data_IF_984557098772
#
_entry.id   IF_984557098772
#
_cell.length_a   1.000
_cell.length_b   1.000
_cell.length_c   1.000
_cell.angle_alpha   90.00
_cell.angle_beta   90.00
_cell.angle_gamma   90.00
#
_symmetry.space_group_name_H-M   'P 1'
#
loop_
_entity.id
_entity.type
_entity.pdbx_description
1 polymer ?
#
# COMPACT_ATOMS: atom_id res chain seq x y z
N UNK A 1 -6.72 2.85 0.29
CA UNK A 1 -6.73 3.27 -0.76
C UNK A 1 -5.50 3.55 -2.08
N UNK A 2 -5.79 2.83 -2.69
CA UNK A 2 -4.36 2.61 -3.81
C UNK A 2 -4.30 3.57 -4.76
N UNK A 3 -2.86 4.06 -4.94
CA UNK A 3 -2.49 5.35 -5.92
C UNK A 3 -2.69 4.80 -7.19
N UNK A 4 -2.80 3.53 -7.58
CA UNK A 4 -2.94 2.94 -9.06
C UNK A 4 -4.66 2.66 -9.34
N UNK A 5 -5.46 3.19 -8.06
CA UNK A 5 -6.77 3.11 -8.27
C UNK A 5 -7.50 4.00 -8.74
N UNK A 6 -6.45 5.74 -8.27
CA UNK A 6 -7.24 6.66 -8.41
C UNK A 6 -6.23 7.09 -10.42
N UNK A 7 -5.19 6.31 -10.41
CA UNK A 7 -4.71 6.38 -12.11
C UNK A 7 -5.77 5.73 -12.91
N UNK A 8 -6.25 4.74 -12.69
CA UNK A 8 -7.38 3.97 -13.59
C UNK A 8 -8.65 4.94 -13.17
N UNK A 9 -9.03 5.32 -12.31
CA UNK A 9 -10.78 5.73 -12.69
C UNK A 9 -10.67 7.45 -12.87
N UNK A 10 -9.68 8.02 -12.62
CA UNK A 10 -9.88 9.49 -12.78
C UNK A 10 -9.00 9.53 -14.08
N UNK A 11 -7.99 8.52 -14.84
CA UNK A 11 -7.59 9.23 -15.71
C UNK A 11 -6.90 10.19 -15.86
N UNK A 12 -5.95 10.10 -14.28
CA UNK A 12 -4.95 11.17 -14.12
C UNK A 12 -3.39 10.43 -13.71
N UNK A 13 -2.35 11.47 -14.36
CA UNK A 13 -1.09 10.92 -14.48
C UNK A 13 -0.91 10.57 -12.80
N UNK A 14 0.27 9.58 -12.62
CA UNK A 14 0.45 9.06 -11.81
C UNK A 14 1.39 9.99 -10.78
N UNK A 15 1.96 11.36 -10.56
CA UNK A 15 2.20 12.77 -10.20
C UNK A 15 1.16 13.15 -9.69
N UNK A 16 0.06 13.19 -10.72
CA UNK A 16 -1.47 13.98 -10.10
C UNK A 16 -1.89 13.38 -8.50
N UNK A 17 -2.26 11.91 -8.84
CA UNK A 17 -2.75 10.71 -7.87
C UNK A 17 -1.80 10.92 -6.29
N UNK A 18 -0.74 11.27 -6.80
CA UNK A 18 -0.14 11.05 -5.40
C UNK A 18 -0.46 12.64 -5.13
N UNK A 19 -0.47 14.13 -5.55
CA UNK A 19 -0.83 14.88 -4.87
C UNK A 19 -1.68 15.34 -4.28
N UNK A 20 -3.10 14.16 -5.18
CA UNK A 20 -4.27 14.18 -4.65
C UNK A 20 -4.12 13.49 -3.12
N UNK A 21 -3.50 12.87 -3.43
CA UNK A 21 -3.37 11.73 -1.94
C UNK A 21 -2.41 12.44 -1.29
N UNK A 22 -1.79 13.43 -0.96
CA UNK A 22 -0.99 14.32 -0.02
C UNK A 22 -1.70 15.46 0.45
N UNK A 23 -2.57 15.72 -0.57
CA UNK A 23 -2.95 17.14 -0.22
C UNK A 23 -4.28 16.79 0.86
N UNK A 24 -5.02 15.21 0.82
CA UNK A 24 -5.96 14.65 1.76
C UNK A 24 -5.36 14.55 2.92
N UNK A 25 -3.90 13.91 2.60
CA UNK A 25 -2.98 13.49 3.81
C UNK A 25 -2.67 14.65 4.85
N UNK A 26 -2.40 15.96 4.06
CA UNK A 26 -2.34 17.02 4.81
C UNK A 26 -3.39 17.49 6.30
N UNK A 27 -4.71 17.33 5.16
CA UNK A 27 -5.76 17.74 5.43
C UNK A 27 -6.44 16.66 6.80
N UNK A 28 -5.62 16.04 6.95
CA UNK A 28 -5.96 14.44 8.23
C UNK A 28 -6.92 13.60 7.57
N UNK A 29 -7.26 13.51 6.58
CA UNK A 29 -8.19 12.47 5.78
C UNK A 29 -7.95 11.30 5.70
N UNK A 30 -6.64 11.24 4.85
CA UNK A 30 -5.91 10.10 5.16
C UNK A 30 -4.51 9.69 5.86
N UNK A 31 -4.33 8.66 6.57
CA UNK A 31 -2.94 7.94 6.62
C UNK A 31 -1.86 7.68 5.91
N UNK A 32 -0.95 6.96 5.64
CA UNK A 32 0.05 6.43 4.99
C UNK A 32 0.55 4.90 5.92
N UNK A 33 -0.06 4.30 4.79
CA UNK A 33 0.19 2.60 5.57
C UNK A 33 1.05 2.18 4.77
N UNK A 34 1.27 0.54 5.06
CA UNK A 34 1.88 -0.10 4.03
C UNK A 34 1.29 -2.06 4.15
N UNK A 35 1.07 -2.40 3.14
CA UNK A 35 0.78 -3.92 2.51
C UNK A 35 1.69 -4.86 2.59
N UNK A 36 1.53 -6.19 2.44
CA UNK A 36 2.07 -6.81 1.50
C UNK A 36 1.55 -7.41 0.34
N UNK A 37 2.53 -7.16 -0.53
CA UNK A 37 2.31 -7.94 -2.15
C UNK A 37 3.00 -8.99 -2.23
N UNK A 38 2.68 -10.13 -2.56
CA UNK A 38 3.27 -11.04 -3.79
C UNK A 38 2.85 -11.04 -4.68
N UNK A 39 4.24 -10.67 -5.51
CA UNK A 39 4.68 -10.43 -6.77
C UNK A 39 4.08 -12.02 -7.73
N UNK A 40 4.90 -12.98 -7.25
CA UNK A 40 4.56 -14.05 -8.02
C UNK A 40 3.15 -14.72 -8.32
N UNK A 41 2.10 -14.33 -6.44
CA UNK A 41 0.49 -14.37 -6.48
C UNK A 41 0.32 -13.75 -7.53
N UNK A 42 0.43 -12.46 -7.35
CA UNK A 42 -0.26 -10.82 -7.96
C UNK A 42 -1.27 -10.62 -6.87
N UNK A 43 -0.57 -10.73 -5.94
CA UNK A 43 -1.66 -10.43 -4.70
C UNK A 43 -1.54 -9.93 -3.35
N UNK A 44 -1.68 -9.28 -2.64
CA UNK A 44 -1.78 -8.55 -1.41
C UNK A 44 -2.07 -9.66 -0.61
N UNK A 45 -1.04 -9.61 0.76
CA UNK A 45 -0.82 -10.61 1.56
C UNK A 45 -0.93 -10.19 3.10
N UNK A 46 -1.89 -10.77 4.08
CA UNK A 46 -1.72 -10.63 5.40
C UNK A 46 -2.27 -8.83 5.68
N UNK A 47 -2.07 -8.19 6.80
CA UNK A 47 -2.90 -7.20 7.13
C UNK A 47 -1.96 -5.87 6.94
N UNK A 48 -2.93 -4.96 6.87
CA UNK A 48 -2.41 -3.53 6.73
C UNK A 48 -1.47 -2.95 7.80
N UNK A 49 -0.24 -2.55 7.76
CA UNK A 49 0.37 -2.43 8.85
C UNK A 49 0.68 -0.25 8.88
N UNK A 50 0.62 0.14 9.94
CA UNK A 50 0.31 2.11 10.22
C UNK A 50 2.38 1.79 9.79
N UNK A 51 3.26 1.52 9.95
CA UNK A 51 4.60 1.59 9.71
C UNK A 51 4.89 -0.01 9.21
N UNK A 52 6.32 0.86 8.21
CA UNK A 52 7.18 -0.27 7.75
C UNK A 52 7.35 -1.28 8.62
N UNK A 53 7.95 -0.69 9.82
CA UNK A 53 8.81 -1.42 11.08
C UNK A 53 7.97 -2.34 12.06
N UNK A 54 6.33 -2.45 11.36
CA UNK A 54 5.34 -3.39 12.04
C UNK A 54 5.68 -4.69 10.94
N UNK A 55 6.29 -4.09 9.56
CA UNK A 55 6.13 -5.75 8.77
C UNK A 55 6.79 -6.61 9.43
N UNK A 56 6.60 -7.66 9.85
CA UNK A 56 7.39 -8.85 10.06
C UNK A 56 8.59 -8.80 9.12
N UNK A 57 10.26 -9.61 9.79
CA UNK A 57 11.20 -9.51 8.96
C UNK A 57 11.15 -10.76 8.45
N UNK A 58 10.24 -11.67 8.68
CA UNK A 58 10.60 -12.71 8.05
C UNK A 58 9.07 -13.02 7.82
N UNK A 59 8.44 -13.16 6.76
CA UNK A 59 7.16 -13.10 6.05
C UNK A 59 7.36 -14.06 4.80
N UNK A 60 6.24 -15.38 4.55
CA UNK A 60 6.39 -16.13 3.65
C UNK A 60 5.10 -16.06 3.25
N UNK A 61 4.94 -16.17 1.57
CA UNK A 61 3.43 -16.18 1.06
C UNK A 61 2.91 -17.28 1.34
N UNK A 62 1.53 -17.38 1.94
CA UNK A 62 0.64 -18.55 2.37
C UNK A 62 0.51 -19.17 1.23
N UNK A 63 0.51 -18.76 -0.20
CA UNK A 63 -0.34 -19.32 -1.38
C UNK A 63 0.65 -20.28 -2.04
N UNK A 64 1.87 -19.23 -1.97
CA UNK A 64 3.33 -20.30 -2.81
C UNK A 64 4.49 -20.39 -1.80
N UNK A 65 4.01 -19.92 -0.78
CA UNK A 65 5.88 -20.35 0.14
C UNK A 65 7.11 -19.61 -0.27
N UNK A 66 6.86 -18.30 -1.17
CA UNK A 66 8.03 -17.74 -1.25
C UNK A 66 8.27 -16.30 0.13
N UNK A 67 9.51 -16.40 -0.06
CA UNK A 67 9.54 -15.86 1.37
C UNK A 67 9.62 -14.49 0.97
N UNK A 68 8.93 -13.26 1.55
CA UNK A 68 8.72 -11.77 0.98
C UNK A 68 9.48 -11.49 1.75
N UNK A 69 10.12 -10.20 1.18
CA UNK A 69 11.38 -9.18 1.64
C UNK A 69 10.59 -7.76 1.66
N UNK A 70 9.66 -7.33 3.11
CA UNK A 70 9.37 -6.34 3.17
C UNK A 70 9.74 -4.95 2.57
N UNK A 71 11.11 -5.02 2.00
CA UNK A 71 11.52 -3.88 1.34
C UNK A 71 11.03 -4.04 -0.48
N UNK A 72 11.33 -5.20 -0.85
CA UNK A 72 10.86 -5.23 -2.47
C UNK A 72 8.91 -5.80 -2.44
N UNK A 73 8.51 -6.17 -1.06
CA UNK A 73 7.32 -6.93 -1.41
C UNK A 73 6.42 -5.61 -0.54
N UNK A 74 6.88 -4.62 0.37
CA UNK A 74 5.58 -4.04 0.51
C UNK A 74 4.78 -2.34 -0.50
N UNK A 75 3.77 -2.24 -0.52
CA UNK A 75 2.94 -1.31 -1.10
C UNK A 75 2.61 -0.27 -0.46
N UNK A 76 2.95 0.92 -0.49
CA UNK A 76 2.48 1.77 0.13
C UNK A 76 0.46 2.28 -0.33
N UNK A 77 -0.01 1.91 0.92
CA UNK A 77 -1.56 2.70 0.72
C UNK A 77 -1.72 3.78 1.32
N UNK A 78 -2.70 4.44 0.88
CA UNK A 78 -3.25 5.51 1.59
C UNK A 78 -4.47 4.99 2.95
N UNK A 79 -4.88 5.11 4.09
CA UNK A 79 -5.81 4.46 4.50
C UNK A 79 -6.89 5.85 4.81
N UNK A 80 -8.07 5.86 5.08
CA UNK A 80 -9.13 6.99 5.36
C UNK A 80 -8.90 6.62 7.14
N UNK A 81 -9.17 7.88 7.77
CA UNK A 81 -9.13 7.85 8.89
C UNK A 81 -10.29 9.60 9.53
N UNK A 82 -10.53 9.88 8.57
CA UNK A 82 -11.67 10.75 9.04
C UNK A 82 -13.49 10.18 8.21
N UNK A 83 -14.21 10.28 8.98
CA UNK A 83 -15.41 10.32 7.90
C UNK A 83 -16.41 11.79 7.83
#
# INVERSE_FOLDING_TARGET
MYPGVLIRKLGISQTQAYKVLDMLKEQGILEINYEVYCHECSQFKGPIYETFGKIPEELDCECCGVKLDPLNNSIVIYKMIAD
#
